data_IF_802146381522
#
_entry.id   IF_802146381522
#
_cell.length_a   1.000
_cell.length_b   1.000
_cell.length_c   1.000
_cell.angle_alpha   90.00
_cell.angle_beta   90.00
_cell.angle_gamma   90.00
#
_symmetry.space_group_name_H-M   'P 1'
#
loop_
_entity.id
_entity.type
_entity.pdbx_description
1 polymer ?
#
# COMPACT_ATOMS: atom_id res chain seq x y z
N UNK A 1 -26.13 11.54 6.31
CA UNK A 1 -24.95 11.46 6.57
C UNK A 1 -24.29 10.47 5.96
N UNK A 2 -23.94 10.02 5.03
CA UNK A 2 -22.56 9.12 4.08
C UNK A 2 -21.92 9.15 5.58
N UNK A 3 -21.11 8.29 6.18
CA UNK A 3 -20.21 7.97 6.97
C UNK A 3 -18.98 8.69 6.52
N UNK A 4 -18.22 9.05 7.23
CA UNK A 4 -16.79 10.29 6.63
C UNK A 4 -15.96 8.86 6.26
N UNK A 5 -15.95 9.38 4.75
CA UNK A 5 -15.29 8.42 3.75
C UNK A 5 -13.47 8.66 4.07
N UNK A 6 -13.49 7.54 5.49
CA UNK A 6 -11.67 7.81 5.37
C UNK A 6 -11.31 6.87 4.13
N UNK A 7 -10.17 7.72 3.88
CA UNK A 7 -9.12 7.23 2.69
C UNK A 7 -8.15 6.62 3.71
N UNK A 8 -7.75 5.93 2.66
CA UNK A 8 -6.39 4.74 3.04
C UNK A 8 -5.08 6.06 1.90
N UNK A 9 -4.57 6.47 2.39
CA UNK A 9 -3.16 7.10 2.08
C UNK A 9 -1.90 5.74 1.67
N UNK A 10 -1.38 5.82 0.47
CA UNK A 10 -0.21 5.50 0.30
C UNK A 10 0.69 5.79 -0.85
N UNK A 11 1.90 6.16 0.11
CA UNK A 11 3.15 6.78 -0.19
C UNK A 11 3.86 6.32 -1.13
N UNK A 12 3.90 6.96 -2.81
CA UNK A 12 4.55 6.41 -3.98
C UNK A 12 5.76 7.00 -3.61
N UNK A 13 6.78 6.57 -3.88
CA UNK A 13 8.51 6.79 -4.36
C UNK A 13 9.34 6.46 -5.00
N UNK A 14 9.68 7.17 -5.91
CA UNK A 14 10.57 6.65 -7.10
C UNK A 14 11.87 7.55 -6.77
N UNK A 15 12.84 7.21 -6.27
CA UNK A 15 14.24 7.49 -5.69
C UNK A 15 15.44 6.61 -5.92
N UNK A 16 16.92 7.01 -6.11
CA UNK A 16 17.36 5.85 -6.63
C UNK A 16 17.72 4.53 -5.94
N UNK A 17 17.39 4.63 -4.60
CA UNK A 17 17.68 3.74 -3.53
C UNK A 17 16.24 3.18 -3.09
N UNK A 18 15.15 3.80 -3.38
CA UNK A 18 13.96 3.39 -2.70
C UNK A 18 12.53 3.82 -3.57
N UNK A 19 12.20 2.49 -3.59
CA UNK A 19 10.82 2.46 -5.04
C UNK A 19 9.63 2.12 -3.75
N UNK A 20 8.77 2.58 -3.92
CA UNK A 20 7.45 2.22 -3.45
C UNK A 20 5.97 2.48 -4.14
N UNK A 21 5.43 1.56 -4.69
CA UNK A 21 5.14 1.42 -5.70
C UNK A 21 3.65 0.42 -5.56
N UNK A 22 2.25 0.58 -5.87
CA UNK A 22 0.86 0.28 -6.22
C UNK A 22 1.33 -1.03 -7.38
N UNK A 23 1.04 -2.38 -7.17
CA UNK A 23 1.08 -2.86 -8.16
C UNK A 23 -0.61 -3.78 -7.87
N UNK A 24 -1.20 -3.21 -7.41
CA UNK A 24 -2.34 -3.57 -7.47
C UNK A 24 -3.55 -3.07 -6.90
N UNK A 25 -4.74 -2.83 -7.07
CA UNK A 25 -5.75 -1.61 -6.29
C UNK A 25 -5.72 -0.47 -6.89
N UNK A 26 -7.02 0.13 -7.31
CA UNK A 26 -7.28 1.37 -8.05
C UNK A 26 -7.42 2.15 -7.14
N UNK A 27 -6.42 3.70 -7.17
CA UNK A 27 -7.06 4.84 -6.56
C UNK A 27 -7.83 5.26 -6.92
N UNK A 28 -8.54 6.25 -5.77
CA UNK A 28 -9.60 7.32 -6.13
C UNK A 28 -9.27 7.99 -6.45
N UNK A 29 -7.90 8.75 -6.21
CA UNK A 29 -7.02 10.04 -6.44
C UNK A 29 -5.58 9.68 -6.19
N UNK A 30 -4.99 10.63 -6.88
CA UNK A 30 -3.33 10.52 -6.55
C UNK A 30 -3.15 12.32 -6.35
N UNK A 31 -2.54 12.54 -5.28
CA UNK A 31 -2.12 13.44 -5.18
C UNK A 31 -0.59 14.13 -4.88
N UNK A 32 -0.39 15.32 -5.33
CA UNK A 32 1.28 15.26 -4.53
C UNK A 32 1.79 15.75 -3.60
N UNK A 33 2.18 14.91 -2.90
CA UNK A 33 3.01 15.07 -1.45
C UNK A 33 4.77 15.37 -1.31
N UNK A 34 4.88 15.69 -0.32
CA UNK A 34 6.20 15.85 -0.14
C UNK A 34 7.53 15.17 -0.41
N UNK A 35 6.90 14.19 -0.58
CA UNK A 35 8.17 12.74 -1.03
C UNK A 35 7.62 12.02 -1.73
N UNK A 36 6.75 12.15 -2.86
CA UNK A 36 6.00 12.17 -4.43
C UNK A 36 4.79 12.06 -4.00
N UNK A 37 4.32 11.54 -5.01
CA UNK A 37 2.75 11.34 -5.27
C UNK A 37 2.12 10.42 -3.97
N UNK A 38 1.33 10.87 -3.54
CA UNK A 38 0.10 9.72 -2.56
C UNK A 38 -0.93 9.17 -3.50
N UNK A 39 -1.32 8.16 -3.13
CA UNK A 39 -2.40 7.10 -3.83
C UNK A 39 -3.28 7.19 -2.72
N UNK A 40 -4.92 7.86 -2.82
CA UNK A 40 -5.59 7.60 -2.08
C UNK A 40 -6.65 6.40 -2.45
N UNK A 41 -7.00 5.80 -1.54
CA UNK A 41 -7.86 4.54 -1.68
C UNK A 41 -8.74 4.73 -0.40
N UNK A 42 -10.33 4.27 -1.34
CA UNK A 42 -11.09 4.36 -0.16
C UNK A 42 -11.32 2.77 0.72
N UNK A 43 -12.51 3.38 1.81
CA UNK A 43 -12.20 2.27 2.87
C UNK A 43 -12.89 0.58 2.10
N UNK A 44 -12.78 -0.18 2.30
CA UNK A 44 -12.56 -1.85 1.97
C UNK A 44 -11.79 -2.20 0.97
N UNK A 45 -11.11 -1.27 -0.16
CA UNK A 45 -10.71 -1.43 -0.46
C UNK A 45 -9.13 -2.57 -0.64
N UNK A 46 -9.12 -4.00 -1.49
CA UNK A 46 -7.82 -4.62 -1.35
C UNK A 46 -6.72 -3.53 -2.40
N UNK A 47 -5.53 -3.48 -1.48
CA UNK A 47 -4.50 -2.96 -2.37
C UNK A 47 -3.62 -4.10 -1.88
N UNK A 48 -2.76 -4.05 -3.38
CA UNK A 48 -0.96 -4.83 -3.38
C UNK A 48 -0.33 -3.32 -3.45
N UNK A 49 0.59 -3.47 -2.25
CA UNK A 49 1.74 -2.61 -2.41
C UNK A 49 3.16 -3.40 -1.90
N UNK A 50 3.89 -2.99 -3.05
CA UNK A 50 5.71 -3.47 -2.68
C UNK A 50 6.57 -1.98 -2.22
N UNK A 51 7.35 -1.84 -1.61
CA UNK A 51 8.31 -1.28 -0.92
C UNK A 51 9.91 -1.82 -1.27
N UNK A 52 11.14 -1.25 -2.19
CA UNK A 52 11.77 -1.85 -2.52
C UNK A 52 12.74 -0.58 -1.83
N UNK A 53 13.83 -1.13 -0.89
CA UNK A 53 14.97 -0.48 0.01
C UNK A 53 16.23 -1.22 -0.65
N UNK A 54 17.13 -0.19 -1.20
CA UNK A 54 18.52 -0.74 -1.71
C UNK A 54 18.29 -1.89 -2.98
N UNK A 55 18.27 -3.09 -1.67
CA UNK A 55 18.08 -4.66 -2.45
C UNK A 55 17.21 -5.52 -1.71
N UNK A 56 16.66 -4.89 -0.94
CA UNK A 56 15.60 -5.70 0.01
C UNK A 56 13.97 -5.11 -0.43
N UNK A 57 13.29 -6.33 -0.85
CA UNK A 57 12.29 -6.22 -1.55
C UNK A 57 11.36 -6.47 -0.72
N UNK A 58 10.07 -6.29 -0.15
CA UNK A 58 8.86 -6.63 0.65
C UNK A 58 7.49 -5.91 -0.20
N UNK A 59 6.30 -6.94 -0.45
CA UNK A 59 5.36 -6.73 -0.97
C UNK A 59 4.32 -6.96 0.56
N UNK A 60 2.87 -5.98 0.16
CA UNK A 60 2.07 -6.07 1.09
C UNK A 60 0.67 -6.41 0.50
N UNK A 61 -0.35 -7.28 0.88
CA UNK A 61 -1.53 -7.33 0.58
C UNK A 61 -2.96 -6.60 1.38
N UNK A 62 -3.32 -5.73 1.35
CA UNK A 62 -3.64 -5.39 2.41
C UNK A 62 -5.46 -4.79 1.91
N UNK A 63 -6.01 -4.65 3.14
CA UNK A 63 -7.93 -4.05 2.99
C UNK A 63 -7.84 -2.75 3.73
N UNK A 64 -7.94 -1.76 3.25
CA UNK A 64 -8.20 -0.32 3.53
C UNK A 64 -9.21 0.30 4.49
N UNK A 65 -9.42 0.90 4.91
CA UNK A 65 -10.49 1.68 6.13
C UNK A 65 -11.25 0.55 6.98
N UNK A 66 -10.54 0.08 7.41
CA UNK A 66 -11.54 -1.18 8.64
C UNK A 66 -11.24 -0.50 10.13
N UNK A 67 -12.29 -0.25 11.02
CA UNK A 67 -11.70 0.22 12.32
C UNK A 67 -11.34 -0.39 13.06
N UNK A 68 -10.56 -2.10 13.15
CA UNK A 68 -10.11 -2.75 13.30
C UNK A 68 -9.16 -3.09 12.74
N UNK A 69 -8.07 -2.36 11.65
CA UNK A 69 -7.03 -2.52 11.16
C UNK A 69 -5.88 -2.12 12.28
N UNK A 70 -5.21 -3.39 12.19
CA UNK A 70 -4.48 -2.71 13.50
C UNK A 70 -2.40 -3.05 12.76
N UNK A 71 -2.78 -3.38 11.55
CA UNK A 71 -1.29 -3.65 11.11
C UNK A 71 -0.95 -1.95 10.83
N UNK A 72 0.61 -1.97 10.81
CA UNK A 72 1.20 -0.53 10.30
C UNK A 72 1.87 -1.00 9.23
N UNK A 73 1.62 -0.39 8.07
CA UNK A 73 2.45 -0.43 6.87
C UNK A 73 3.17 0.43 6.64
N UNK A 74 4.36 0.25 6.13
CA UNK A 74 5.15 1.60 6.07
C UNK A 74 5.00 2.17 4.73
N UNK A 75 4.75 3.72 5.31
CA UNK A 75 4.09 5.11 4.04
C UNK A 75 2.82 4.58 3.70
N UNK A 76 1.95 3.96 4.58
CA UNK A 76 0.79 3.27 4.57
C UNK A 76 -0.10 4.12 5.71
N UNK A 77 -0.89 5.23 5.40
CA UNK A 77 -1.92 5.52 6.68
C UNK A 77 -3.41 5.80 6.67
N UNK A 78 -4.64 5.30 7.28
CA UNK A 78 -4.46 4.88 8.38
C UNK A 78 -3.78 3.18 8.50
N UNK A 79 -3.68 3.10 9.48
CA UNK A 79 -3.79 1.54 9.94
C UNK A 79 -4.47 0.42 8.76
N UNK A 80 -3.95 -0.87 8.31
CA UNK A 80 -4.85 -1.42 7.48
C UNK A 80 -5.25 -2.65 8.20
N UNK A 81 -6.12 -3.83 7.62
CA UNK A 81 -6.57 -4.97 7.38
C UNK A 81 -5.16 -5.68 6.59
N UNK A 82 -3.81 -5.88 7.57
CA UNK A 82 -3.22 -6.70 6.59
C UNK A 82 -3.08 -8.15 6.47
N UNK A 83 -3.15 -8.49 4.76
CA UNK A 83 -3.77 -10.20 4.56
C UNK A 83 -2.46 -10.47 4.11
N UNK A 84 -0.99 -10.20 3.53
CA UNK A 84 -0.24 -10.90 3.36
C UNK A 84 0.96 -9.78 3.41
N UNK A 85 1.99 -10.32 3.67
CA UNK A 85 3.69 -9.69 3.60
C UNK A 85 4.31 -10.83 3.24
N UNK A 86 5.11 -10.67 2.08
CA UNK A 86 6.10 -10.76 1.45
C UNK A 86 7.42 -10.36 0.94
N UNK A 87 8.49 -11.30 2.15
CA UNK A 87 10.15 -10.71 2.41
C UNK A 87 10.91 -11.19 1.69
N UNK A 88 10.62 -12.24 0.55
CA UNK A 88 11.80 -13.09 0.15
C UNK A 88 11.48 -12.71 -1.41
N UNK A 89 12.61 -12.29 -2.51
CA UNK A 89 12.17 -12.21 -3.67
C UNK A 89 11.02 -13.59 -3.94
N UNK A 90 11.06 -14.74 -3.84
CA UNK A 90 10.23 -16.04 -4.37
C UNK A 90 8.98 -15.82 -3.97
N UNK A 91 8.79 -15.25 -2.80
CA UNK A 91 7.61 -14.96 -2.31
C UNK A 91 6.74 -13.75 -3.00
N UNK A 92 7.65 -12.38 -3.36
CA UNK A 92 7.15 -11.59 -3.72
C UNK A 92 6.41 -11.54 -5.07
N UNK A 93 7.23 -12.39 -6.14
CA UNK A 93 7.09 -12.76 -7.04
C UNK A 93 5.86 -13.52 -6.95
N UNK A 94 5.41 -14.67 -6.44
CA UNK A 94 4.13 -15.49 -6.20
C UNK A 94 3.17 -14.74 -5.87
N UNK A 95 3.09 -13.62 -4.54
CA UNK A 95 2.49 -12.93 -4.17
C UNK A 95 1.83 -11.48 -5.75
N UNK A 96 2.50 -11.27 -6.61
CA UNK A 96 2.29 -10.72 -8.31
C UNK A 96 1.34 -11.27 -8.97
N UNK A 97 1.44 -12.81 -8.84
CA UNK A 97 0.67 -13.63 -9.87
C UNK A 97 -0.54 -13.83 -9.41
N UNK A 98 -1.02 -14.01 -8.08
CA UNK A 98 -1.83 -14.49 -7.11
C UNK A 98 -3.08 -12.82 -7.36
N UNK A 99 -2.60 -12.02 -7.67
CA UNK A 99 -3.67 -10.56 -7.96
C UNK A 99 -3.12 -10.20 -9.29
#
# INVERSE_FOLDING_TARGET
MTPDQTFTAVQLRNEAELLCTVFFGSPVSTIQGQQGDIALFSAGTLVGYMTVQHRKTRAYLFRTGEENGSEKVAGVYPSVTLLVEARSRGKVRKLFRLV
#
